data_IF_520374516714
#
_entry.id   IF_520374516714
#
_cell.length_a   1.000
_cell.length_b   1.000
_cell.length_c   1.000
_cell.angle_alpha   90.00
_cell.angle_beta   90.00
_cell.angle_gamma   90.00
#
_symmetry.space_group_name_H-M   'P 1'
#
loop_
_entity.id
_entity.type
_entity.pdbx_description
1 polymer ?
#
# COMPACT_ATOMS: atom_id res chain seq x y z
N UNK A 1 18.17 -20.31 19.60
CA UNK A 1 17.79 -19.11 18.26
C UNK A 1 17.36 -19.78 17.16
N UNK A 2 17.35 -21.16 16.79
CA UNK A 2 16.79 -21.57 15.47
C UNK A 2 14.99 -21.34 15.60
N UNK A 3 14.63 -21.75 16.72
CA UNK A 3 13.06 -22.44 17.16
C UNK A 3 12.49 -20.14 17.14
N UNK A 4 13.21 -19.90 17.79
CA UNK A 4 13.19 -18.49 17.63
C UNK A 4 12.64 -17.48 16.19
N UNK A 5 14.07 -17.40 15.62
CA UNK A 5 13.83 -17.22 14.41
C UNK A 5 12.50 -17.90 13.30
N UNK A 6 12.16 -19.06 13.35
CA UNK A 6 11.08 -19.98 13.14
C UNK A 6 9.95 -19.00 13.29
N UNK A 7 9.87 -18.84 14.57
CA UNK A 7 8.12 -18.56 15.47
C UNK A 7 8.57 -17.00 14.63
N UNK A 8 9.24 -16.39 14.35
CA UNK A 8 8.99 -14.70 13.60
C UNK A 8 8.67 -14.66 12.60
N UNK A 9 9.16 -15.94 11.58
CA UNK A 9 9.07 -16.28 10.26
C UNK A 9 7.43 -16.61 10.02
N UNK A 10 6.74 -17.42 10.86
CA UNK A 10 5.41 -17.79 11.35
C UNK A 10 4.73 -17.08 11.62
N UNK A 11 4.82 -15.75 12.01
CA UNK A 11 4.24 -14.85 12.47
C UNK A 11 4.16 -13.82 11.35
N UNK A 12 5.47 -13.52 10.63
CA UNK A 12 5.44 -12.40 9.52
C UNK A 12 4.49 -13.22 8.59
N UNK A 13 4.56 -14.87 8.41
CA UNK A 13 3.26 -15.22 7.60
C UNK A 13 2.11 -15.26 7.59
N UNK A 14 2.07 -15.60 9.04
CA UNK A 14 0.44 -15.65 9.70
C UNK A 14 0.13 -14.32 9.47
N UNK A 15 0.31 -12.95 9.98
CA UNK A 15 -0.12 -11.70 9.87
C UNK A 15 -0.24 -11.07 8.44
N UNK A 16 0.72 -11.29 7.53
CA UNK A 16 0.76 -11.50 6.02
C UNK A 16 -0.41 -11.53 5.45
N UNK A 17 -0.59 -13.03 5.66
CA UNK A 17 -1.78 -13.95 4.88
C UNK A 17 -3.46 -13.00 4.93
N UNK A 18 -4.21 -12.98 5.89
CA UNK A 18 -5.48 -11.92 5.85
C UNK A 18 -5.21 -10.80 4.96
N UNK A 19 -3.94 -9.94 5.37
CA UNK A 19 -3.83 -8.61 4.35
C UNK A 19 -4.07 -8.82 3.35
N UNK A 20 -3.28 -10.00 2.57
CA UNK A 20 -3.65 -10.41 1.06
C UNK A 20 -4.91 -10.88 0.35
N UNK A 21 -4.97 -11.91 1.42
CA UNK A 21 -6.29 -13.09 1.04
C UNK A 21 -7.30 -12.33 1.56
N UNK A 22 -7.70 -12.66 2.67
CA UNK A 22 -8.76 -11.72 2.78
C UNK A 22 -9.42 -10.53 2.97
N UNK A 23 -8.43 -9.56 2.34
CA UNK A 23 -8.65 -8.01 2.40
C UNK A 23 -9.20 -8.23 0.80
N UNK A 24 -9.04 -9.43 -0.36
CA UNK A 24 -8.96 -9.30 -1.34
C UNK A 24 -10.34 -9.86 -1.53
N UNK A 25 -11.01 -10.35 -0.57
CA UNK A 25 -12.59 -10.99 -0.06
C UNK A 25 -13.63 -10.52 -0.12
N UNK A 26 -13.52 -9.23 -0.01
CA UNK A 26 -14.60 -7.80 0.71
C UNK A 26 -14.79 -6.92 -0.91
N UNK A 27 -15.32 -7.10 -1.94
CA UNK A 27 -15.58 -6.62 -3.77
C UNK A 27 -15.57 -5.72 -2.97
N UNK A 28 -16.24 -4.96 -2.38
CA UNK A 28 -17.08 -3.69 -1.80
C UNK A 28 -15.68 -2.96 -2.09
N UNK A 29 -14.97 -3.19 -1.18
CA UNK A 29 -13.66 -2.06 -0.99
C UNK A 29 -12.60 -2.29 -1.86
N UNK A 30 -12.54 -3.91 -2.47
CA UNK A 30 -12.15 -3.36 -4.07
C UNK A 30 -12.14 -2.80 -4.73
N UNK A 31 -13.92 -2.57 -5.33
CA UNK A 31 -14.39 -1.87 -6.18
C UNK A 31 -14.07 0.06 -5.38
N UNK A 32 -14.25 0.17 -4.30
CA UNK A 32 -13.86 1.51 -3.68
C UNK A 32 -12.28 2.07 -4.18
N UNK A 33 -12.03 1.00 -4.25
CA UNK A 33 -10.45 1.25 -3.88
C UNK A 33 -10.02 1.52 -5.01
N UNK A 34 -10.19 1.24 -6.69
CA UNK A 34 -9.85 1.26 -7.69
C UNK A 34 -10.56 2.30 -7.65
N UNK A 35 -12.18 2.87 -7.65
CA UNK A 35 -12.71 3.61 -8.78
C UNK A 35 -12.48 4.92 -7.56
N UNK A 36 -12.22 5.32 -6.38
CA UNK A 36 -11.95 6.41 -5.41
C UNK A 36 -10.51 6.97 -6.08
N UNK A 37 -9.56 6.21 -6.54
CA UNK A 37 -8.20 6.93 -7.20
C UNK A 37 -8.39 7.31 -8.57
N UNK A 38 -9.51 6.77 -9.11
CA UNK A 38 -9.83 7.08 -10.74
C UNK A 38 -10.06 8.52 -10.56
N UNK A 39 -11.12 8.56 -9.55
CA UNK A 39 -11.52 9.93 -9.73
C UNK A 39 -10.97 10.91 -9.65
N UNK A 40 -10.11 10.91 -8.91
CA UNK A 40 -8.94 11.95 -8.51
C UNK A 40 -8.32 12.08 -9.89
N UNK A 41 -8.04 10.83 -10.16
CA UNK A 41 -6.98 10.63 -11.65
C UNK A 41 -7.82 11.62 -12.61
N UNK A 42 -9.35 11.46 -12.94
CA UNK A 42 -10.57 12.02 -13.86
C UNK A 42 -10.27 13.60 -13.60
N UNK A 43 -10.48 14.05 -12.20
CA UNK A 43 -10.41 15.42 -11.72
C UNK A 43 -9.25 16.06 -12.16
N UNK A 44 -7.97 15.33 -11.71
CA UNK A 44 -6.73 16.34 -12.27
C UNK A 44 -6.79 16.08 -14.05
N UNK A 45 -7.06 15.09 -14.71
CA UNK A 45 -6.93 15.17 -15.70
C UNK A 45 -8.01 15.99 -17.05
N UNK A 46 -9.49 16.60 -16.38
CA UNK A 46 -10.66 17.64 -16.75
C UNK A 46 -9.49 19.28 -16.02
N UNK A 47 -8.80 18.98 -15.46
CA UNK A 47 -8.27 20.26 -14.91
C UNK A 47 -6.89 21.01 -15.71
N UNK A 48 -6.13 19.55 -16.01
CA UNK A 48 -5.05 19.92 -16.93
C UNK A 48 -5.47 20.12 -18.50
N UNK A 49 -6.43 19.17 -18.81
CA UNK A 49 -7.10 19.56 -20.29
C UNK A 49 -7.51 21.39 -20.58
N UNK A 50 -8.44 21.53 -19.27
CA UNK A 50 -8.81 22.95 -19.11
C UNK A 50 -7.10 24.22 -18.80
N UNK A 51 -6.53 23.40 -18.43
CA UNK A 51 -5.64 24.63 -17.76
C UNK A 51 -4.58 24.66 -19.86
N UNK A 52 -4.98 23.46 -20.81
CA UNK A 52 -4.60 23.47 -21.90
C UNK A 52 -2.83 23.04 -21.78
N UNK A 53 -2.61 22.23 -20.95
CA UNK A 53 -1.25 21.37 -20.04
C UNK A 53 -1.18 20.22 -21.51
N UNK A 54 0.05 19.82 -21.38
CA UNK A 54 0.42 18.97 -22.55
C UNK A 54 -0.01 17.56 -21.55
N UNK A 55 0.51 16.78 -22.88
CA UNK A 55 -0.39 15.44 -22.79
C UNK A 55 0.39 14.26 -21.53
N UNK A 56 1.78 15.23 -21.56
CA UNK A 56 2.88 14.28 -20.04
C UNK A 56 2.44 14.62 -19.17
N UNK A 57 1.53 15.77 -18.59
CA UNK A 57 1.28 15.96 -17.65
C UNK A 57 -0.07 15.15 -17.02
N UNK A 58 -0.84 14.65 -18.01
CA UNK A 58 -1.76 13.70 -17.66
C UNK A 58 -0.95 12.08 -17.07
N UNK A 59 -0.10 11.93 -17.30
CA UNK A 59 1.18 10.71 -17.13
C UNK A 59 0.99 10.69 -15.48
N UNK A 60 1.77 12.19 -15.16
CA UNK A 60 1.90 11.98 -14.28
C UNK A 60 0.60 12.62 -13.12
N UNK A 61 -0.23 12.15 -13.64
CA UNK A 61 -2.03 12.93 -12.52
C UNK A 61 -2.05 11.31 -12.71
N UNK A 62 -2.03 10.39 -13.42
CA UNK A 62 -2.30 8.75 -13.23
C UNK A 62 -1.53 8.27 -12.06
N UNK A 63 -0.33 8.55 -12.65
CA UNK A 63 0.80 8.10 -11.63
C UNK A 63 0.99 8.37 -9.95
N UNK A 64 0.30 9.93 -9.77
CA UNK A 64 0.44 10.79 -8.68
C UNK A 64 -0.86 9.67 -7.84
N UNK A 65 -1.80 9.83 -8.61
CA UNK A 65 -3.15 9.08 -8.25
C UNK A 65 -2.91 7.79 -8.05
N UNK A 66 -2.03 6.87 -8.32
CA UNK A 66 -1.81 5.05 -8.03
C UNK A 66 -0.75 5.24 -6.37
N UNK A 67 0.31 6.60 -6.59
CA UNK A 67 0.94 6.54 -5.74
C UNK A 67 0.51 7.04 -3.73
N UNK A 68 -0.92 7.69 -4.51
CA UNK A 68 -1.74 8.37 -3.36
C UNK A 68 -2.43 6.81 -2.34
N UNK A 69 -2.81 6.16 -3.02
CA UNK A 69 -3.07 4.95 -2.51
C UNK A 69 -2.18 4.21 -1.34
N UNK A 70 -0.83 4.39 -2.36
CA UNK A 70 0.46 3.55 -1.01
C UNK A 70 0.17 4.57 0.68
N UNK A 71 0.20 5.93 0.13
CA UNK A 71 0.39 6.85 1.19
C UNK A 71 -0.90 6.89 2.48
N UNK A 72 -2.01 6.74 1.69
CA UNK A 72 -2.93 6.45 2.38
C UNK A 72 -3.23 5.01 3.49
N UNK A 73 -2.88 4.39 2.09
CA UNK A 73 -2.68 3.05 3.12
C UNK A 73 -1.40 3.17 4.25
N UNK A 74 -0.14 3.08 4.00
CA UNK A 74 0.38 3.55 5.19
C UNK A 74 0.17 4.81 6.19
N UNK A 75 0.17 5.50 6.09
CA UNK A 75 -0.25 6.65 7.13
C UNK A 75 -1.54 6.28 7.70
N UNK A 76 -2.91 5.74 7.48
CA UNK A 76 -4.11 5.28 8.12
C UNK A 76 -3.71 3.80 8.26
N UNK A 77 -3.42 2.87 7.20
CA UNK A 77 -3.51 1.22 7.56
C UNK A 77 -2.51 0.66 8.96
N UNK A 78 -1.20 1.24 8.30
CA UNK A 78 -0.32 0.70 8.98
C UNK A 78 -0.14 1.30 10.00
N UNK A 79 0.12 3.04 9.93
CA UNK A 79 0.03 4.21 11.38
C UNK A 79 -0.46 3.20 12.53
N UNK A 80 -2.35 3.16 12.12
CA UNK A 80 -2.66 3.18 12.88
C UNK A 80 -3.18 1.47 13.64
N UNK A 81 -2.56 0.75 12.99
CA UNK A 81 -2.15 -1.19 13.18
C UNK A 81 -2.47 -1.26 14.31
N UNK A 82 -1.51 -1.06 15.57
CA UNK A 82 -1.43 -1.48 17.06
C UNK A 82 -2.24 -0.71 17.46
N UNK A 83 -2.82 0.49 17.01
CA UNK A 83 -4.08 0.91 18.11
C UNK A 83 -5.51 -0.24 17.14
N UNK A 84 -5.66 -0.48 16.19
CA UNK A 84 -6.70 -1.58 16.18
C UNK A 84 -6.25 -2.94 16.66
N UNK A 85 -4.97 -3.40 16.99
CA UNK A 85 -4.89 -5.00 17.63
C UNK A 85 -5.47 -4.43 19.02
N UNK A 86 -4.89 -3.52 19.56
CA UNK A 86 -5.38 -3.07 20.78
C UNK A 86 -7.21 -2.99 21.40
N UNK A 87 -7.43 -1.92 20.32
CA UNK A 87 -8.87 -2.01 20.76
C UNK A 87 -9.74 -3.67 20.24
N UNK A 88 -9.17 -4.55 19.31
CA UNK A 88 -9.45 -5.48 19.20
C UNK A 88 -9.30 -6.85 20.41
N UNK A 89 -8.16 -6.22 21.54
CA UNK A 89 -7.39 -6.92 22.47
C UNK A 89 -6.51 -8.24 22.26
N UNK A 90 -6.37 -8.01 20.65
CA UNK A 90 -5.47 -9.09 20.41
C UNK A 90 -3.85 -8.69 20.92
N UNK A 91 -3.76 -7.33 21.08
CA UNK A 91 -2.39 -6.93 21.40
C UNK A 91 -2.32 -7.31 22.79
N UNK A 92 -2.72 -7.85 23.47
CA UNK A 92 -1.98 -8.59 24.97
C UNK A 92 -1.80 -9.51 24.92
N UNK A 93 -2.42 -10.79 23.45
CA UNK A 93 -1.74 -12.07 23.28
C UNK A 93 -0.42 -11.56 22.26
N UNK A 94 0.11 -10.75 21.79
CA UNK A 94 1.11 -9.99 20.98
C UNK A 94 2.28 -10.52 22.21
N UNK A 95 1.88 -9.41 22.83
CA UNK A 95 2.99 -9.21 24.17
C UNK A 95 3.56 -10.64 24.90
N UNK A 96 2.43 -10.91 24.88
CA UNK A 96 2.69 -12.40 25.89
C UNK A 96 2.99 -13.91 25.03
N UNK A 97 2.87 -13.51 23.46
CA UNK A 97 3.21 -14.65 22.70
C UNK A 97 4.87 -14.32 22.56
N UNK A 98 5.96 -15.56 22.67
CA UNK A 98 7.07 -15.63 22.42
C UNK A 98 7.62 -15.32 21.13
N UNK A 99 7.09 -13.86 20.61
CA UNK A 99 7.86 -13.63 19.29
C UNK A 99 7.40 -11.92 19.34
N UNK A 100 8.26 -11.69 18.54
CA UNK A 100 8.57 -9.95 18.49
C UNK A 100 7.20 -9.07 17.94
N UNK A 101 6.67 -7.84 18.31
CA UNK A 101 5.97 -7.45 17.82
C UNK A 101 6.25 -6.73 15.88
N UNK A 102 7.77 -6.22 15.87
CA UNK A 102 8.19 -6.06 15.30
C UNK A 102 8.39 -6.92 13.65
N UNK A 103 8.27 -8.29 14.35
CA UNK A 103 8.26 -9.44 13.15
C UNK A 103 6.01 -9.54 12.60
N UNK A 104 5.61 -9.43 13.79
CA UNK A 104 4.24 -9.13 13.62
C UNK A 104 3.96 -7.97 12.61
N UNK A 105 4.17 -6.99 12.84
CA UNK A 105 4.15 -5.66 11.98
C UNK A 105 4.73 -5.63 10.64
N UNK A 106 5.94 -6.20 10.52
CA UNK A 106 6.60 -6.81 9.49
C UNK A 106 5.72 -7.60 8.66
N UNK A 107 5.00 -8.65 9.06
CA UNK A 107 4.45 -9.12 7.93
C UNK A 107 2.55 -8.50 8.19
N UNK A 108 2.53 -7.74 8.59
CA UNK A 108 1.38 -6.91 7.92
C UNK A 108 1.72 -5.74 7.48
N UNK A 109 3.09 -4.83 7.11
CA UNK A 109 3.71 -4.25 6.26
C UNK A 109 3.93 -5.05 4.71
N UNK A 110 4.20 -6.27 4.87
CA UNK A 110 4.45 -6.79 3.48
C UNK A 110 3.32 -7.14 2.61
N UNK A 111 2.21 -7.37 3.51
CA UNK A 111 0.94 -7.86 3.17
C UNK A 111 0.07 -6.73 2.70
N UNK A 112 0.31 -5.87 3.41
CA UNK A 112 -0.01 -4.16 2.81
C UNK A 112 0.32 -3.80 1.98
N UNK A 113 1.96 -3.96 1.27
CA UNK A 113 2.63 -2.90 0.76
C UNK A 113 1.88 -4.17 -0.85
N UNK A 114 1.88 -5.70 -0.62
CA UNK A 114 1.14 -6.16 -1.69
C UNK A 114 0.00 -5.91 -2.03
N UNK A 115 -1.09 -5.62 -0.92
CA UNK A 115 -2.76 -5.73 -1.70
C UNK A 115 -2.65 -3.95 -2.50
N UNK A 116 -2.05 -2.97 -1.84
CA UNK A 116 -1.93 -1.69 -2.57
C UNK A 116 -1.18 -1.49 -4.11
N UNK A 117 -0.05 -2.92 -3.96
CA UNK A 117 0.63 -2.83 -5.38
C UNK A 117 -0.68 -3.58 -6.13
N UNK A 118 -0.85 -4.46 -5.93
CA UNK A 118 -2.19 -4.80 -6.53
C UNK A 118 -3.37 -3.68 -6.96
N UNK A 119 -3.89 -3.10 -6.11
CA UNK A 119 -5.00 -2.14 -6.22
C UNK A 119 -4.49 -0.79 -7.12
N UNK A 120 -3.14 -0.64 -7.19
CA UNK A 120 -2.17 0.66 -7.85
C UNK A 120 -1.83 0.32 -9.35
N UNK A 121 -1.61 -1.15 -9.12
CA UNK A 121 -1.32 -1.51 -10.78
C UNK A 121 -2.84 -1.58 -11.36
N UNK A 122 -3.60 -1.98 -10.63
CA UNK A 122 -5.59 -1.87 -11.51
C UNK A 122 -5.86 -0.19 -11.57
N UNK A 123 -5.79 0.21 -11.13
CA UNK A 123 -5.57 2.04 -11.26
C UNK A 123 -5.19 2.56 -12.12
N UNK A 124 -3.62 2.05 -12.24
CA UNK A 124 -2.72 2.36 -13.71
C UNK A 124 -3.39 1.86 -14.70
N UNK A 125 -3.54 0.59 -15.07
CA UNK A 125 -4.05 0.37 -15.97
C UNK A 125 -5.34 0.84 -16.34
N UNK A 126 -6.56 0.99 -15.71
CA UNK A 126 -7.84 1.35 -15.66
C UNK A 126 -7.70 2.46 -16.48
N UNK A 127 -6.62 3.40 -15.63
CA UNK A 127 -6.49 4.84 -16.18
C UNK A 127 -5.65 5.25 -17.50
N UNK A 128 -4.67 4.16 -17.65
CA UNK A 128 -3.73 4.64 -18.99
C UNK A 128 -4.88 4.21 -19.96
N UNK A 129 -6.20 3.29 -20.06
CA UNK A 129 -6.84 2.76 -21.42
C UNK A 129 -7.96 4.05 -21.19
N UNK A 130 -8.39 4.74 -20.20
CA UNK A 130 -9.20 5.71 -19.90
C UNK A 130 -8.48 6.76 -20.55
N UNK A 131 -7.40 7.26 -20.31
CA UNK A 131 -6.79 8.45 -21.13
C UNK A 131 -5.70 8.48 -22.03
N UNK A 132 -5.71 7.22 -22.76
CA UNK A 132 -5.17 6.70 -23.59
C UNK A 132 -3.53 7.53 -23.94
N UNK A 133 -2.85 7.48 -22.80
CA UNK A 133 -1.85 8.64 -22.74
C UNK A 133 -0.36 7.63 -23.41
N UNK A 134 0.72 7.73 -24.36
CA UNK A 134 1.71 6.95 -24.89
C UNK A 134 3.01 7.37 -23.59
N UNK A 135 2.67 6.49 -22.98
CA UNK A 135 4.16 5.71 -22.10
C UNK A 135 5.29 5.72 -22.58
N UNK A 136 6.35 6.93 -22.62
CA UNK A 136 7.43 7.05 -23.02
C UNK A 136 8.68 6.05 -22.28
N UNK A 137 8.86 5.25 -22.69
CA UNK A 137 9.55 3.99 -21.83
C UNK A 137 10.97 4.30 -21.51
N UNK A 138 11.06 4.94 -20.14
CA UNK A 138 12.20 4.78 -19.78
C UNK A 138 13.03 3.74 -19.65
N UNK A 139 14.24 3.35 -18.70
CA UNK A 139 14.54 2.42 -17.63
C UNK A 139 14.18 1.34 -17.26
N UNK A 140 13.22 0.31 -17.58
CA UNK A 140 12.02 0.29 -16.21
C UNK A 140 12.97 -0.42 -14.93
N UNK A 141 13.96 -1.00 -15.35
CA UNK A 141 14.51 -1.31 -13.88
C UNK A 141 14.85 -0.47 -13.16
N UNK A 142 15.12 0.60 -13.56
CA UNK A 142 15.59 2.00 -12.65
C UNK A 142 14.24 2.52 -11.93
N UNK A 143 13.19 2.35 -12.78
CA UNK A 143 12.58 2.66 -12.12
C UNK A 143 11.44 1.72 -11.07
N UNK A 144 11.76 0.21 -11.21
CA UNK A 144 11.40 -0.72 -10.05
C UNK A 144 12.15 -0.54 -8.75
N UNK A 145 13.48 -0.28 -8.86
CA UNK A 145 14.50 -0.12 -8.19
C UNK A 145 14.15 1.26 -7.37
N UNK A 146 14.09 2.33 -7.78
CA UNK A 146 13.26 3.77 -6.75
C UNK A 146 12.24 3.39 -6.25
N UNK A 147 10.98 2.44 -7.22
CA UNK A 147 10.03 2.42 -6.62
C UNK A 147 9.86 1.57 -5.24
N UNK A 148 10.96 0.25 -5.62
CA UNK A 148 10.55 -0.60 -4.66
C UNK A 148 11.76 0.30 -3.27
N UNK A 149 12.69 0.67 -3.53
CA UNK A 149 13.37 1.45 -2.13
C UNK A 149 12.80 2.58 -1.54
N UNK A 150 11.61 3.79 -2.66
CA UNK A 150 10.32 4.69 -1.51
C UNK A 150 9.86 3.77 -0.96
N UNK A 151 9.10 2.42 -1.18
CA UNK A 151 8.12 1.59 -0.83
C UNK A 151 8.56 0.88 0.83
N UNK A 152 9.67 0.76 0.69
CA UNK A 152 10.65 0.00 1.85
C UNK A 152 11.20 0.94 2.73
N UNK A 153 10.98 2.28 2.63
CA UNK A 153 11.32 3.40 3.14
C UNK A 153 10.08 3.88 3.85
N UNK A 154 8.64 4.00 3.14
CA UNK A 154 7.52 4.31 3.18
C UNK A 154 6.93 3.21 4.37
N UNK A 155 6.91 2.37 4.17
CA UNK A 155 6.20 1.05 5.22
C UNK A 155 7.04 1.00 6.35
N UNK A 156 8.69 1.25 6.16
CA UNK A 156 9.27 1.85 7.26
C UNK A 156 9.00 2.59 8.42
N UNK A 157 8.58 4.27 8.02
CA UNK A 157 7.69 5.04 8.58
C UNK A 157 6.35 4.38 8.78
N UNK A 158 5.64 4.15 8.56
CA UNK A 158 4.14 3.17 9.22
C UNK A 158 4.53 2.25 9.85
N UNK A 159 5.65 1.66 9.93
CA UNK A 159 5.74 0.52 11.17
C UNK A 159 6.28 1.55 12.30
N UNK A 160 6.92 2.48 12.20
CA UNK A 160 7.44 3.28 13.51
C UNK A 160 5.90 4.30 14.06
N UNK A 161 5.70 4.99 12.70
CA UNK A 161 4.63 5.29 13.26
C UNK A 161 3.15 4.37 14.07
N UNK A 162 3.71 3.74 14.19
CA UNK A 162 2.02 2.23 14.55
C UNK A 162 2.55 2.09 16.14
N UNK A 163 3.63 2.82 16.37
CA UNK A 163 4.27 2.91 17.91
C UNK A 163 3.74 4.07 18.66
N UNK A 164 3.37 4.76 18.02
CA UNK A 164 2.88 6.17 18.76
C UNK A 164 1.04 5.87 19.07
N UNK A 165 0.54 5.57 18.12
CA UNK A 165 -0.58 5.45 18.75
C UNK A 165 -1.18 4.03 19.44
N UNK A 166 -0.02 3.31 20.56
CA UNK A 166 0.07 2.48 21.23
C UNK A 166 -0.67 2.47 22.47
#
# INVERSE_FOLDING_TARGET
MKKYIVRNLRAIWGRAYPRVIAANREYSWLVADVVLPLLSVLSYGLLYKFLGAGIDFLGFAILGGAMSAFWVNVLWSMASQLYWERMGGNLSLYIIASISLMSILFGMSLGGMLSTALRASATIFIGSIVVKIPFKSGNPIQLFLIFFLTLSSLYGLGMLLSFLYL
#
